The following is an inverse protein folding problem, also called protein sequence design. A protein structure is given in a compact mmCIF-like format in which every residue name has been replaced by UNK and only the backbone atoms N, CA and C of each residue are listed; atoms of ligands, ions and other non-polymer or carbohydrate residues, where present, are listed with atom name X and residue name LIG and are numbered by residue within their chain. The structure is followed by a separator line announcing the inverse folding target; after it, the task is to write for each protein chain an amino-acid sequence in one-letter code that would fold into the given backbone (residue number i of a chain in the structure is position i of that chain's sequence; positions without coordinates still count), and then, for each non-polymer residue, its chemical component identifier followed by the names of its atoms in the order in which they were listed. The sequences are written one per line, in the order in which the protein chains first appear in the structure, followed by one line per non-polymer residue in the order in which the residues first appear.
data_IF_774991508155
#
_entry.id   IF_774991508155
#
_cell.length_a   1.000
_cell.length_b   1.000
_cell.length_c   1.000
_cell.angle_alpha   90.00
_cell.angle_beta   90.00
_cell.angle_gamma   90.00
#
_symmetry.space_group_name_H-M   'P 1'
#
loop_
_entity.id
_entity.type
_entity.pdbx_description
1 polymer ?
#
# COMPACT_ATOMS: atom_id res chain seq x y z
N UNK A 1 -3.23 -6.87 -14.97
CA UNK A 1 -2.76 -6.12 -14.11
C UNK A 1 -1.77 -6.06 -13.68
N UNK A 2 -1.22 -4.65 -13.83
CA UNK A 2 -0.13 -4.28 -13.61
C UNK A 2 0.01 -4.15 -12.01
N UNK A 3 1.50 -4.96 -11.80
CA UNK A 3 1.74 -4.98 -10.33
C UNK A 3 2.67 -3.09 -10.57
N UNK A 4 1.97 -2.71 -9.54
CA UNK A 4 3.22 -1.49 -9.51
C UNK A 4 3.52 -1.71 -7.92
N UNK A 5 4.97 -1.23 -7.15
CA UNK A 5 5.08 -0.80 -6.04
C UNK A 5 4.61 0.08 -5.88
N UNK A 6 4.38 0.56 -4.42
CA UNK A 6 3.91 1.21 -3.28
C UNK A 6 4.38 2.67 -3.89
N UNK A 7 6.00 2.91 -4.10
CA UNK A 7 6.59 4.22 -4.80
C UNK A 7 5.40 4.63 -5.71
N UNK A 8 5.19 3.77 -6.75
CA UNK A 8 4.41 4.19 -8.10
C UNK A 8 2.74 4.53 -7.93
N UNK A 9 2.19 3.73 -7.08
CA UNK A 9 1.09 3.81 -6.39
C UNK A 9 0.85 5.12 -5.24
N UNK A 10 2.15 5.31 -5.17
CA UNK A 10 1.79 6.80 -4.71
C UNK A 10 1.68 7.93 -5.60
N UNK A 11 2.27 8.05 -7.19
CA UNK A 11 2.10 8.88 -8.16
C UNK A 11 0.66 9.28 -8.07
N UNK A 12 -0.33 8.13 -7.99
CA UNK A 12 -1.22 8.09 -8.54
C UNK A 12 -2.61 8.42 -7.03
N UNK A 13 -1.90 7.90 -6.01
CA UNK A 13 -2.57 8.19 -4.53
C UNK A 13 -2.15 9.75 -3.76
N UNK A 14 -2.74 10.57 -3.67
CA UNK A 14 -2.40 11.85 -2.92
C UNK A 14 -1.89 11.43 -1.66
N UNK A 15 -0.76 11.80 -1.83
CA UNK A 15 0.48 11.64 -0.16
C UNK A 15 -0.23 11.97 0.56
N UNK A 16 -0.80 13.14 1.26
CA UNK A 16 -1.51 13.87 2.01
C UNK A 16 -2.33 12.82 2.88
N UNK A 17 -2.89 11.81 2.25
CA UNK A 17 -3.92 11.54 3.02
C UNK A 17 -3.22 10.10 3.93
N UNK A 18 -3.92 9.46 4.98
CA UNK A 18 -3.74 8.42 5.80
C UNK A 18 -4.16 6.82 4.26
N UNK A 19 -3.54 6.07 4.78
CA UNK A 19 -3.46 4.54 4.68
C UNK A 19 -3.83 3.33 5.35
N UNK A 20 -4.49 2.38 5.05
CA UNK A 20 -4.99 1.17 5.92
C UNK A 20 -4.36 0.27 4.88
N UNK A 21 -2.81 -0.20 5.62
CA UNK A 21 -2.27 -1.20 4.64
C UNK A 21 -2.83 -2.55 5.08
N UNK A 22 -3.08 -3.26 4.19
CA UNK A 22 -3.67 -4.96 4.24
C UNK A 22 -2.20 -5.65 3.79
N UNK A 23 -1.55 -6.71 4.63
CA UNK A 23 -0.52 -7.52 4.05
C UNK A 23 -1.02 -8.83 3.85
N UNK A 24 -0.31 -9.95 3.08
CA UNK A 24 -0.82 -11.25 3.20
C UNK A 24 -1.16 -11.94 4.60
N UNK A 25 -0.72 -11.82 5.40
CA UNK A 25 -0.99 -12.31 6.49
C UNK A 25 -2.61 -11.64 6.92
N UNK A 26 -2.65 -11.28 6.80
CA UNK A 26 -4.36 -10.42 6.46
C UNK A 26 -4.31 -9.22 8.02
N UNK A 27 -2.85 -9.18 8.04
CA UNK A 27 -2.49 -7.59 8.93
C UNK A 27 -3.18 -6.51 8.25
N UNK A 28 -3.51 -5.60 9.36
CA UNK A 28 -3.77 -4.39 9.22
C UNK A 28 -3.06 -2.75 9.79
N UNK A 29 -2.67 -1.99 9.23
CA UNK A 29 -2.22 -0.76 9.59
C UNK A 29 -2.25 0.45 9.39
N UNK A 30 -2.84 1.41 10.28
CA UNK A 30 -2.95 2.77 9.48
C UNK A 30 -2.19 3.09 9.34
N UNK A 31 -1.31 4.05 8.55
CA UNK A 31 0.05 4.62 8.24
C UNK A 31 -0.51 6.25 7.49
N UNK A 32 0.09 6.94 7.45
CA UNK A 32 0.54 8.55 6.37
C UNK A 32 0.82 7.53 5.39
N UNK A 33 0.52 7.96 4.21
CA UNK A 33 0.92 7.56 2.96
C UNK A 33 2.41 7.96 2.76
N UNK A 34 2.65 8.96 3.12
CA UNK A 34 4.40 9.27 3.08
C UNK A 34 5.12 7.86 4.06
N UNK A 35 4.89 7.89 5.22
CA UNK A 35 5.65 6.95 5.95
C UNK A 35 5.17 5.64 5.03
N UNK A 36 4.11 4.98 4.91
CA UNK A 36 4.37 4.06 3.79
C UNK A 36 5.38 3.80 2.71
N UNK A 37 5.52 4.81 1.98
CA UNK A 37 6.02 4.80 1.02
C UNK A 37 7.58 4.96 1.68
N UNK A 38 7.65 5.29 2.24
CA UNK A 38 9.03 5.26 3.11
C UNK A 38 9.63 3.76 3.75
N UNK A 39 8.97 3.42 4.26
CA UNK A 39 8.85 1.94 4.65
C UNK A 39 9.05 0.58 3.88
N UNK A 40 7.73 0.94 2.84
CA UNK A 40 6.88 -0.14 2.00
C UNK A 40 7.01 -0.19 0.47
N UNK A 41 7.60 1.46 0.34
CA UNK A 41 7.38 1.61 -1.09
C UNK A 41 7.96 0.39 -2.21
N UNK A 42 8.87 -0.29 -1.92
CA UNK A 42 9.41 -1.44 -2.79
C UNK A 42 8.77 -2.64 -2.68
N UNK A 43 7.48 -2.84 -2.15
CA UNK A 43 6.23 -3.55 -1.79
C UNK A 43 5.45 -3.57 -2.45
N UNK A 44 5.04 -5.03 -3.31
CA UNK A 44 4.15 -4.83 -4.53
C UNK A 44 2.83 -4.67 -4.26
N UNK A 45 1.73 -3.58 -4.74
CA UNK A 45 0.55 -3.39 -4.63
C UNK A 45 -0.32 -4.61 -5.57
N UNK A 46 -1.35 -5.04 -5.03
CA UNK A 46 -2.31 -5.67 -5.75
C UNK A 46 -3.29 -4.67 -6.05
N UNK A 47 -4.02 -3.71 -5.17
CA UNK A 47 -5.16 -2.99 -5.56
C UNK A 47 -4.92 -2.03 -4.03
N UNK A 48 -5.58 -1.02 -4.65
CA UNK A 48 -5.33 0.20 -3.79
C UNK A 48 -7.16 1.22 -4.11
N UNK A 49 -7.57 1.95 -3.41
CA UNK A 49 -8.84 2.50 -3.28
C UNK A 49 -9.12 3.50 -2.45
N UNK A 50 -9.29 4.51 -2.85
CA UNK A 50 -9.61 5.65 -2.30
C UNK A 50 -11.01 5.69 -1.25
N UNK A 51 -11.06 6.36 -0.07
CA UNK A 51 -12.48 5.45 0.79
C UNK A 51 -12.28 7.20 1.23
N UNK A 52 -12.13 8.50 0.49
CA UNK A 52 -12.46 9.54 0.77
C UNK A 52 -11.12 10.23 1.95
N UNK A 53 -11.11 9.47 3.37
CA UNK A 53 -10.38 9.97 3.98
C UNK A 53 -9.14 9.35 4.23
N UNK A 54 -8.94 7.90 3.50
CA UNK A 54 -7.79 7.10 3.58
C UNK A 54 -7.87 6.41 2.36
N UNK A 55 -6.22 5.75 2.00
CA UNK A 55 -6.33 5.24 1.15
C UNK A 55 -6.64 3.48 1.67
N UNK A 56 -6.98 2.55 1.31
CA UNK A 56 -7.10 1.26 1.45
C UNK A 56 -6.21 0.35 0.18
N UNK A 57 -5.06 -0.01 0.65
CA UNK A 57 -4.02 -0.67 -0.02
C UNK A 57 -3.96 -2.05 0.81
N UNK A 58 -3.77 -2.84 -0.62
CA UNK A 58 -4.12 -4.44 -0.55
C UNK A 58 -2.78 -4.40 -0.99
N UNK A 59 -1.43 -5.14 0.27
CA UNK A 59 -0.42 -5.80 -0.46
C UNK A 59 -0.18 -6.81 -0.85
N UNK A 60 0.72 -7.08 -2.08
CA UNK A 60 0.99 -8.59 -2.73
C UNK A 60 1.75 -9.10 -1.13
N UNK A 61 0.89 -10.90 -0.98
CA UNK A 61 1.58 -11.78 -0.21
C UNK A 61 3.04 -11.64 -0.39
N UNK A 62 4.00 -11.81 0.57
CA UNK A 62 5.46 -11.83 0.71
C UNK A 62 6.18 -13.66 0.42
N UNK A 63 6.08 -13.72 -1.20
CA UNK A 63 5.73 -15.03 -1.65
C UNK A 63 7.61 -15.72 -1.45
N UNK A 64 8.36 -14.96 -0.31
CA UNK A 64 9.40 -15.22 -0.52
C UNK A 64 10.14 -16.24 0.96
N UNK A 65 8.73 -16.97 1.50
CA UNK A 65 9.00 -17.62 3.04
C UNK A 65 8.87 -19.19 2.39
N UNK A 66 9.13 -19.64 1.84
CA UNK A 66 9.31 -21.16 1.24
C UNK A 66 10.70 -21.57 1.03
#
# INVERSE_FOLDING_TARGET
MFLHDLYYACGDMDCTHKAILTFGDRTTMEISVGEAVDRYGHLHVLCFTNKNEYWDIIMKEDMNYL
#
